data_IF_106087229207
#
_entry.id   IF_106087229207
#
_cell.length_a   1.000
_cell.length_b   1.000
_cell.length_c   1.000
_cell.angle_alpha   90.00
_cell.angle_beta   90.00
_cell.angle_gamma   90.00
#
_symmetry.space_group_name_H-M   'P 1'
#
loop_
_entity.id
_entity.type
_entity.pdbx_description
1 polymer ?
#
# COMPACT_ATOMS: atom_id res chain seq x y z
N UNK A 1 -38.39 66.66 24.48
CA UNK A 1 -36.97 65.72 24.47
C UNK A 1 -37.56 64.41 23.90
N UNK A 2 -37.41 63.97 23.10
CA UNK A 2 -37.40 62.64 22.04
C UNK A 2 -37.01 61.60 22.95
N UNK A 3 -37.78 60.61 23.24
CA UNK A 3 -37.67 59.19 23.82
C UNK A 3 -37.57 58.19 22.81
N UNK A 4 -37.55 58.87 21.18
CA UNK A 4 -37.71 57.67 20.32
C UNK A 4 -36.24 57.37 19.90
N UNK A 5 -35.00 58.56 20.43
CA UNK A 5 -33.76 58.38 19.71
C UNK A 5 -33.18 57.34 21.00
N UNK A 6 -33.22 57.07 21.71
CA UNK A 6 -32.53 56.28 22.63
C UNK A 6 -32.84 55.11 22.38
N UNK A 7 -34.11 54.19 21.63
CA UNK A 7 -34.62 52.99 21.70
C UNK A 7 -33.74 52.47 20.74
N UNK A 8 -33.40 52.93 19.61
CA UNK A 8 -33.03 52.30 18.12
C UNK A 8 -31.70 52.20 18.48
N UNK A 9 -31.01 52.75 19.46
CA UNK A 9 -29.41 52.53 19.26
C UNK A 9 -29.51 51.44 20.07
N UNK A 10 -30.36 50.87 21.08
CA UNK A 10 -29.86 49.79 21.98
C UNK A 10 -30.24 48.31 20.97
N UNK A 11 -31.54 48.41 20.14
CA UNK A 11 -31.49 47.30 19.49
C UNK A 11 -30.38 47.39 18.52
N UNK A 12 -29.83 48.08 18.02
CA UNK A 12 -29.04 47.65 16.69
C UNK A 12 -27.62 46.95 17.45
N UNK A 13 -27.36 47.14 19.11
CA UNK A 13 -26.57 47.00 19.20
C UNK A 13 -26.65 45.44 20.13
N UNK A 14 -27.69 44.90 20.26
CA UNK A 14 -28.24 43.63 20.33
C UNK A 14 -28.22 43.11 19.52
N UNK A 15 -29.07 43.38 18.25
CA UNK A 15 -28.74 42.89 16.94
C UNK A 15 -26.95 41.97 16.53
N UNK A 16 -26.28 43.26 16.38
CA UNK A 16 -24.34 43.25 16.04
C UNK A 16 -24.11 41.97 17.39
N UNK A 17 -24.30 42.03 18.52
CA UNK A 17 -24.26 41.27 19.38
C UNK A 17 -24.53 39.58 19.56
N UNK A 18 -25.72 39.64 18.76
CA UNK A 18 -26.67 38.38 18.70
C UNK A 18 -26.19 37.59 17.42
N UNK A 19 -26.03 38.53 16.47
CA UNK A 19 -25.25 38.31 15.03
C UNK A 19 -23.66 37.45 15.20
N UNK A 20 -22.96 38.34 16.03
CA UNK A 20 -21.75 37.79 16.32
C UNK A 20 -21.98 36.71 17.58
N UNK A 21 -22.67 36.53 18.23
CA UNK A 21 -22.54 34.78 19.20
C UNK A 21 -23.12 34.05 17.97
N UNK A 22 -23.83 34.09 17.03
CA UNK A 22 -24.44 33.05 15.72
C UNK A 22 -22.91 32.69 15.44
N UNK A 23 -22.14 33.52 14.58
CA UNK A 23 -21.03 33.44 13.64
C UNK A 23 -20.13 32.91 14.57
N UNK A 24 -20.32 32.74 16.18
CA UNK A 24 -19.01 32.11 16.55
C UNK A 24 -19.49 30.63 17.28
N UNK A 25 -20.44 30.41 16.94
CA UNK A 25 -20.89 29.02 17.87
C UNK A 25 -21.29 28.31 16.22
N UNK A 26 -22.02 29.30 15.40
CA UNK A 26 -21.05 28.25 13.75
C UNK A 26 -19.83 27.74 13.57
N UNK A 27 -18.93 28.76 13.88
CA UNK A 27 -17.55 28.29 13.85
C UNK A 27 -16.70 26.99 14.59
N UNK A 28 -17.28 27.09 15.86
CA UNK A 28 -17.13 25.84 16.93
C UNK A 28 -17.79 24.50 16.64
N UNK A 29 -19.38 24.86 15.83
CA UNK A 29 -19.57 23.78 15.45
C UNK A 29 -18.92 22.85 14.69
N UNK A 30 -18.14 23.81 13.46
CA UNK A 30 -17.43 23.49 12.42
C UNK A 30 -16.34 23.13 12.79
N UNK A 31 -15.24 23.68 13.44
CA UNK A 31 -14.06 23.23 14.68
C UNK A 31 -14.42 21.83 14.96
N UNK A 32 -15.44 21.62 15.56
CA UNK A 32 -15.76 20.21 16.67
C UNK A 32 -16.29 18.96 15.64
N UNK A 33 -17.10 19.45 14.42
CA UNK A 33 -17.12 18.31 13.04
C UNK A 33 -16.38 17.89 12.87
N UNK A 34 -15.00 18.91 12.46
CA UNK A 34 -13.43 18.43 11.90
C UNK A 34 -12.92 17.88 12.50
N UNK A 35 -12.51 18.23 14.47
CA UNK A 35 -12.34 17.36 15.38
C UNK A 35 -11.94 15.84 15.21
N UNK A 36 -13.88 15.94 15.41
CA UNK A 36 -14.85 14.56 15.21
C UNK A 36 -14.06 13.89 13.98
N UNK A 37 -14.33 14.25 12.72
CA UNK A 37 -13.77 13.60 11.71
C UNK A 37 -12.67 12.90 11.51
N UNK A 38 -11.83 14.09 11.86
CA UNK A 38 -9.95 13.41 12.25
C UNK A 38 -10.21 12.23 12.89
N UNK A 39 -10.82 12.66 14.36
CA UNK A 39 -10.76 11.46 15.51
C UNK A 39 -11.32 10.11 14.53
N UNK A 40 -12.29 10.11 14.38
CA UNK A 40 -13.17 9.01 13.36
C UNK A 40 -11.87 8.31 12.35
N UNK A 41 -11.48 9.38 11.93
CA UNK A 41 -10.36 9.01 10.72
C UNK A 41 -9.55 8.53 11.52
N UNK A 42 -8.74 8.69 12.01
CA UNK A 42 -7.48 8.76 12.82
C UNK A 42 -7.96 7.00 13.44
N UNK A 43 -8.82 6.81 13.67
CA UNK A 43 -9.68 5.43 14.80
C UNK A 43 -9.61 4.59 13.80
N UNK A 44 -10.49 4.53 12.32
CA UNK A 44 -10.40 3.66 11.16
C UNK A 44 -9.53 3.38 10.69
N UNK A 45 -8.30 4.45 10.67
CA UNK A 45 -6.92 3.95 10.01
C UNK A 45 -6.13 2.99 11.45
N UNK A 46 -6.16 3.00 12.37
CA UNK A 46 -5.82 2.44 13.45
C UNK A 46 -6.44 0.69 13.55
N UNK A 47 -7.48 0.87 12.94
CA UNK A 47 -8.07 -0.75 12.87
C UNK A 47 -7.99 -1.00 11.05
N UNK A 48 -7.15 -0.24 10.19
CA UNK A 48 -7.09 -0.96 9.40
C UNK A 48 -5.73 -2.01 9.28
N UNK A 49 -5.23 -3.07 8.91
CA UNK A 49 -4.34 -3.50 8.45
C UNK A 49 -3.78 -2.80 7.49
N UNK A 50 -1.93 -2.63 8.12
CA UNK A 50 -1.25 -2.62 7.03
C UNK A 50 -1.25 -3.69 5.80
N UNK A 51 -0.38 -3.05 4.56
CA UNK A 51 -0.53 -3.85 3.20
C UNK A 51 1.39 -4.00 3.41
N UNK A 52 1.20 -5.82 3.45
CA UNK A 52 2.33 -5.99 2.72
C UNK A 52 2.50 -6.70 1.58
N UNK A 53 3.27 -6.12 0.83
CA UNK A 53 3.43 -6.68 -0.82
C UNK A 53 5.25 -7.43 -0.85
N UNK A 54 4.87 -8.88 -1.54
CA UNK A 54 5.98 -10.15 -0.75
C UNK A 54 6.44 -10.16 -2.39
N UNK A 55 7.60 -10.21 -2.47
CA UNK A 55 8.55 -10.80 -3.86
C UNK A 55 8.62 -12.30 -3.73
N UNK A 56 8.78 -12.88 -4.60
CA UNK A 56 8.64 -14.76 -4.38
C UNK A 56 10.29 -14.76 -4.33
N UNK A 57 10.94 -15.05 -5.34
CA UNK A 57 11.86 -15.00 -6.01
C UNK A 57 13.27 -14.02 -4.86
N UNK A 58 14.13 -15.25 -4.36
CA UNK A 58 15.31 -14.43 -3.63
C UNK A 58 14.41 -14.21 -1.84
N UNK A 59 12.77 -14.16 -1.68
CA UNK A 59 12.16 -13.70 -0.18
C UNK A 59 12.07 -15.05 -0.39
N UNK A 60 10.21 -15.30 -0.65
CA UNK A 60 9.77 -17.28 -0.42
C UNK A 60 10.66 -18.34 -0.81
N UNK A 61 11.00 -18.06 -2.21
CA UNK A 61 11.80 -19.49 -2.27
C UNK A 61 13.02 -18.64 -3.74
N UNK A 62 13.91 -19.94 -3.95
CA UNK A 62 14.69 -19.32 -5.10
C UNK A 62 14.18 -20.06 -6.34
N UNK A 63 14.15 -19.65 -7.04
CA UNK A 63 13.47 -20.08 -8.57
C UNK A 63 14.86 -19.70 -9.50
N UNK A 64 15.31 -20.99 -9.95
CA UNK A 64 16.38 -21.14 -10.91
C UNK A 64 16.33 -21.90 -12.71
N UNK A 65 16.22 -21.27 -13.85
CA UNK A 65 16.16 -21.99 -15.00
C UNK A 65 17.07 -23.38 -14.86
N UNK A 66 18.24 -23.37 -14.37
CA UNK A 66 19.36 -24.38 -14.43
C UNK A 66 20.22 -24.48 -13.12
N UNK A 67 19.20 -25.75 -13.02
CA UNK A 67 19.63 -26.08 -10.95
C UNK A 67 20.48 -27.26 -11.40
N UNK A 68 21.62 -27.17 -10.55
CA UNK A 68 22.96 -27.37 -10.31
C UNK A 68 22.67 -28.88 -10.32
N UNK A 69 23.13 -30.08 -11.17
CA UNK A 69 22.96 -31.42 -11.49
C UNK A 69 22.56 -32.03 -10.32
N UNK A 70 23.59 -31.84 -9.10
CA UNK A 70 23.38 -32.63 -7.20
C UNK A 70 22.48 -32.32 -6.68
N UNK A 71 21.53 -30.82 -6.74
CA UNK A 71 20.52 -30.53 -6.08
C UNK A 71 19.40 -30.54 -6.07
N UNK A 72 18.45 -31.42 -5.48
CA UNK A 72 17.32 -31.95 -5.85
C UNK A 72 16.11 -30.74 -5.19
N UNK A 73 15.49 -30.39 -6.39
CA UNK A 73 14.75 -29.26 -6.00
C UNK A 73 13.54 -29.40 -5.30
N UNK A 74 12.52 -28.88 -4.99
CA UNK A 74 11.44 -28.99 -3.87
C UNK A 74 10.30 -29.44 -4.79
N UNK A 75 10.52 -28.53 -5.80
CA UNK A 75 9.69 -28.32 -7.34
C UNK A 75 9.73 -27.89 -8.13
N UNK A 76 9.78 -29.05 -9.74
CA UNK A 76 9.61 -28.52 -10.57
C UNK A 76 8.39 -27.49 -11.59
N UNK A 77 8.93 -25.97 -11.39
CA UNK A 77 7.98 -25.27 -12.14
C UNK A 77 7.96 -24.62 -13.64
N UNK A 78 6.21 -24.70 -14.07
CA UNK A 78 6.21 -23.99 -15.59
C UNK A 78 7.60 -25.13 -16.68
N UNK A 79 8.40 -23.94 -17.51
CA UNK A 79 8.98 -24.55 -18.45
C UNK A 79 10.63 -25.00 -17.58
N UNK A 80 10.74 -26.25 -16.98
CA UNK A 80 11.63 -26.42 -16.08
C UNK A 80 12.53 -25.93 -14.94
N UNK A 81 11.64 -24.78 -14.48
CA UNK A 81 12.41 -23.93 -13.57
C UNK A 81 12.42 -24.60 -12.18
N UNK A 82 13.29 -24.91 -11.45
CA UNK A 82 13.87 -25.44 -10.34
C UNK A 82 13.35 -24.53 -9.33
N UNK A 83 12.38 -24.83 -8.10
CA UNK A 83 11.92 -24.35 -6.97
C UNK A 83 12.68 -24.71 -5.91
N UNK A 84 13.16 -23.86 -4.66
CA UNK A 84 13.98 -24.29 -4.09
C UNK A 84 13.29 -23.20 -2.94
N UNK A 85 12.64 -24.09 -2.04
CA UNK A 85 11.80 -23.47 -0.64
C UNK A 85 13.10 -22.41 0.46
N UNK A 86 12.52 -21.27 0.91
CA UNK A 86 13.28 -20.50 2.02
C UNK A 86 13.52 -21.33 2.94
N UNK A 87 14.07 -21.61 4.14
CA UNK A 87 13.96 -22.62 5.51
C UNK A 87 12.87 -21.38 6.09
N UNK A 88 11.84 -21.54 6.90
CA UNK A 88 10.92 -20.79 7.70
C UNK A 88 9.49 -19.90 7.01
N UNK A 89 9.66 -19.77 5.25
CA UNK A 89 8.89 -19.53 4.68
C UNK A 89 7.50 -19.84 5.07
N UNK A 90 6.65 -20.94 5.95
CA UNK A 90 5.48 -20.74 6.07
C UNK A 90 5.30 -19.82 6.97
N UNK A 91 5.85 -20.25 8.17
CA UNK A 91 5.93 -19.49 9.44
C UNK A 91 6.44 -17.93 8.89
N UNK A 92 6.82 -17.55 8.19
CA UNK A 92 6.47 -15.95 8.03
C UNK A 92 5.79 -15.64 7.06
N UNK A 93 5.03 -16.90 5.99
CA UNK A 93 3.94 -16.37 5.52
C UNK A 93 2.67 -16.21 6.91
N UNK A 94 2.70 -17.40 7.63
CA UNK A 94 1.38 -17.28 8.89
C UNK A 94 1.45 -15.90 9.42
N UNK A 95 2.83 -15.18 9.91
CA UNK A 95 2.73 -14.25 10.78
C UNK A 95 2.46 -13.04 9.50
N UNK A 96 2.19 -13.22 8.58
CA UNK A 96 2.21 -12.05 7.45
C UNK A 96 0.58 -11.93 7.59
N UNK A 97 0.46 -12.91 7.44
CA UNK A 97 -1.21 -12.81 7.12
C UNK A 97 -2.56 -12.68 8.53
N UNK A 98 -1.48 -13.43 9.74
CA UNK A 98 -2.20 -13.15 10.96
C UNK A 98 -2.28 -11.65 11.11
N UNK A 99 -1.37 -10.48 10.68
CA UNK A 99 -0.94 -9.51 11.15
C UNK A 99 -1.44 -7.83 10.25
N UNK A 100 -1.03 -8.05 8.59
CA UNK A 100 -0.94 -7.96 7.68
C UNK A 100 -1.99 -8.31 6.41
N UNK A 101 -2.69 -7.10 5.93
CA UNK A 101 -3.33 -7.58 4.13
C UNK A 101 -1.71 -8.09 3.58
N UNK A 102 -2.11 -8.84 2.90
CA UNK A 102 -1.04 -9.74 1.93
C UNK A 102 -0.83 -9.77 0.88
N UNK A 103 0.01 -9.09 -0.10
CA UNK A 103 -0.41 -9.16 -1.85
C UNK A 103 0.99 -9.99 -1.78
N UNK A 104 1.02 -10.33 -2.83
CA UNK A 104 2.09 -10.65 -3.97
C UNK A 104 2.26 -9.90 -5.53
N UNK A 105 3.95 -9.52 -5.36
CA UNK A 105 4.01 -8.88 -7.08
C UNK A 105 5.76 -9.17 -7.06
N UNK A 106 5.55 -10.17 -8.30
CA UNK A 106 6.46 -10.43 -8.78
C UNK A 106 7.07 -10.61 -10.34
N UNK A 107 8.57 -10.03 -10.36
CA UNK A 107 8.94 -9.58 -11.52
C UNK A 107 9.17 -10.64 -12.64
N UNK A 108 8.44 -11.92 -12.41
CA UNK A 108 8.35 -13.10 -13.32
C UNK A 108 6.72 -13.52 -14.10
N UNK A 109 7.18 -13.62 -15.10
CA UNK A 109 5.69 -13.83 -15.89
C UNK A 109 4.92 -14.65 -15.09
N UNK A 110 3.29 -13.96 -15.45
CA UNK A 110 2.21 -14.62 -14.77
C UNK A 110 2.32 -16.57 -14.64
N UNK A 111 2.23 -17.09 -15.79
CA UNK A 111 2.37 -18.75 -15.53
C UNK A 111 3.64 -19.02 -14.94
N UNK A 112 4.72 -18.45 -14.36
CA UNK A 112 5.53 -19.05 -13.33
C UNK A 112 5.32 -18.23 -11.90
N UNK A 113 4.40 -17.40 -11.86
CA UNK A 113 4.08 -16.74 -10.60
C UNK A 113 2.78 -17.63 -10.05
N UNK A 114 2.01 -18.06 -10.89
CA UNK A 114 0.84 -18.79 -10.46
C UNK A 114 0.80 -20.21 -10.18
N UNK A 115 1.99 -21.41 -10.54
CA UNK A 115 2.46 -21.86 -10.57
C UNK A 115 3.51 -21.94 -9.01
N UNK A 116 4.31 -21.11 -8.88
CA UNK A 116 4.90 -20.47 -7.89
C UNK A 116 4.27 -20.83 -6.83
N UNK A 117 2.50 -20.03 -6.47
CA UNK A 117 2.11 -19.38 -5.60
C UNK A 117 0.98 -20.32 -5.68
N UNK A 118 0.71 -21.39 -5.84
CA UNK A 118 -0.04 -23.06 -6.10
C UNK A 118 0.99 -23.61 -4.93
N UNK A 119 1.93 -23.95 -5.42
CA UNK A 119 3.07 -24.84 -4.62
C UNK A 119 3.21 -24.11 -3.34
N UNK A 120 3.91 -23.02 -3.17
CA UNK A 120 4.14 -22.24 -2.02
C UNK A 120 3.01 -22.03 -0.96
N UNK A 121 1.60 -21.83 -1.39
CA UNK A 121 0.54 -21.07 -0.21
C UNK A 121 -0.39 -22.23 -0.72
N UNK A 122 -0.38 -23.19 -1.35
CA UNK A 122 -1.69 -23.48 -1.13
C UNK A 122 -3.12 -23.17 -1.59
N UNK A 123 -3.61 -23.35 -0.49
CA UNK A 123 -5.00 -22.41 -0.38
C UNK A 123 -4.88 -21.42 0.77
N UNK A 124 -3.72 -20.57 1.16
CA UNK A 124 -3.54 -19.35 1.54
C UNK A 124 -3.91 -18.24 0.54
N UNK A 125 -3.50 -18.95 -0.87
CA UNK A 125 -3.43 -17.72 -1.56
C UNK A 125 -4.66 -17.13 -1.61
N UNK A 126 -5.81 -17.97 -1.16
CA UNK A 126 -7.39 -17.28 -1.50
C UNK A 126 -7.40 -16.01 -0.57
N UNK A 127 -6.94 -15.67 0.41
CA UNK A 127 -6.29 -14.58 1.24
C UNK A 127 -5.59 -13.38 0.86
N UNK A 128 -5.10 -13.30 -0.07
CA UNK A 128 -4.04 -12.67 -0.70
C UNK A 128 -4.98 -11.59 -1.49
N UNK A 129 -4.83 -10.42 -1.13
CA UNK A 129 -5.62 -8.95 -1.74
C UNK A 129 -5.89 -9.43 -3.15
N UNK A 130 -4.13 -9.35 -3.86
CA UNK A 130 -3.66 -9.81 -5.18
C UNK A 130 -2.64 -9.85 -5.14
N UNK A 131 -2.57 -10.58 -6.39
CA UNK A 131 -1.45 -11.34 -7.10
C UNK A 131 -1.05 -10.45 -8.46
N UNK A 132 0.15 -9.80 -8.40
CA UNK A 132 0.77 -9.14 -9.40
C UNK A 132 2.00 -9.60 -10.17
N UNK A 133 2.08 -9.80 -11.21
CA UNK A 133 3.09 -10.56 -11.99
C UNK A 133 3.74 -9.62 -12.91
N UNK A 134 4.63 -9.88 -13.43
CA UNK A 134 5.89 -9.30 -14.30
C UNK A 134 4.90 -7.61 -15.86
N UNK A 135 3.74 -8.12 -15.64
CA UNK A 135 3.07 -7.04 -16.47
C UNK A 135 2.23 -5.32 -16.26
N UNK A 136 2.77 -5.81 -14.55
CA UNK A 136 2.14 -4.86 -13.52
C UNK A 136 3.40 -4.15 -13.32
N UNK A 137 4.60 -4.34 -13.69
CA UNK A 137 6.32 -3.96 -13.06
C UNK A 137 5.86 -2.70 -13.87
N UNK A 138 7.00 -1.55 -13.90
CA UNK A 138 7.00 -0.49 -14.73
C UNK A 138 8.39 -0.87 -15.46
N UNK A 139 8.80 -0.95 -16.71
CA UNK A 139 9.64 -2.08 -17.53
C UNK A 139 10.47 -0.19 -17.54
N UNK A 140 11.44 -1.01 -17.96
CA UNK A 140 12.37 -0.25 -18.83
C UNK A 140 13.19 -0.55 -19.91
N UNK A 141 13.86 0.29 -20.45
CA UNK A 141 14.97 -0.20 -21.96
C UNK A 141 16.06 -0.87 -21.57
N UNK A 142 16.42 -0.99 -20.07
CA UNK A 142 17.59 -1.32 -20.24
C UNK A 142 17.40 -3.26 -19.34
N UNK A 143 18.47 -3.83 -19.51
CA UNK A 143 18.65 -5.20 -19.20
C UNK A 143 19.25 -4.57 -17.69
N UNK A 144 19.22 -5.66 -16.84
CA UNK A 144 20.47 -5.78 -15.44
C UNK A 144 21.48 -6.44 -15.92
N UNK A 145 22.42 -5.51 -14.84
CA UNK A 145 23.68 -6.17 -14.87
C UNK A 145 24.40 -7.73 -15.13
N UNK A 146 23.56 -8.58 -14.19
CA UNK A 146 23.76 -9.79 -13.51
C UNK A 146 23.58 -10.71 -15.20
N UNK A 147 22.29 -10.44 -15.60
CA UNK A 147 21.71 -11.02 -16.89
C UNK A 147 20.94 -10.54 -17.78
N UNK A 148 21.66 -10.09 -18.84
CA UNK A 148 21.36 -9.31 -19.77
C UNK A 148 20.03 -9.68 -20.99
N UNK A 149 19.51 -11.09 -20.47
CA UNK A 149 18.47 -11.75 -20.73
C UNK A 149 17.26 -11.20 -19.86
N UNK A 150 17.31 -10.59 -18.79
CA UNK A 150 16.60 -9.98 -17.99
C UNK A 150 16.17 -8.37 -18.11
N UNK A 151 14.81 -8.52 -18.50
CA UNK A 151 14.66 -6.52 -18.00
C UNK A 151 15.20 -6.01 -16.93
N UNK A 152 15.04 -5.05 -16.99
CA UNK A 152 15.25 -4.22 -15.70
C UNK A 152 14.12 -3.36 -15.35
N UNK A 153 13.20 -3.51 -14.22
CA UNK A 153 12.27 -3.27 -14.01
C UNK A 153 12.04 -2.64 -12.46
N UNK A 154 11.20 -2.01 -12.52
CA UNK A 154 10.49 -1.75 -10.89
C UNK A 154 8.86 -1.67 -10.41
N UNK A 155 8.98 -2.28 -9.44
CA UNK A 155 7.63 -2.07 -8.27
C UNK A 155 7.19 -0.45 -7.51
N UNK A 156 6.62 -0.16 -8.74
CA UNK A 156 6.27 1.11 -8.60
C UNK A 156 5.03 1.32 -7.22
N UNK A 157 4.93 1.73 -6.10
CA UNK A 157 4.11 1.43 -5.33
C UNK A 157 2.78 2.51 -5.30
N UNK A 158 3.22 3.53 -6.11
CA UNK A 158 1.83 4.34 -6.42
C UNK A 158 0.83 3.91 -7.74
N UNK A 159 1.25 2.75 -8.11
CA UNK A 159 0.11 1.56 -8.95
C UNK A 159 -0.67 1.42 -7.78
N UNK A 160 -0.61 1.11 -6.78
CA UNK A 160 -1.59 0.62 -5.31
C UNK A 160 -2.06 1.55 -4.77
N UNK A 161 -1.31 2.96 -4.83
CA UNK A 161 -2.29 4.27 -4.04
C UNK A 161 -2.89 4.85 -4.60
N UNK A 162 -2.68 4.74 -6.44
CA UNK A 162 -3.48 5.60 -6.90
C UNK A 162 -4.43 4.68 -7.43
N UNK A 163 -4.44 3.13 -7.50
CA UNK A 163 -5.76 2.52 -8.13
C UNK A 163 -5.87 2.38 -9.41
N UNK A 164 -4.02 2.11 -9.95
CA UNK A 164 -4.32 1.56 -11.31
C UNK A 164 -4.48 0.80 -12.10
N UNK A 165 -5.01 -0.56 -10.98
CA UNK A 165 -5.95 -1.92 -11.89
C UNK A 165 -7.20 -1.86 -11.69
N UNK A 166 -8.30 -1.18 -11.40
CA UNK A 166 -9.60 -1.41 -11.40
C UNK A 166 -9.89 -2.54 -10.63
N UNK A 167 -9.80 -3.80 -10.69
CA UNK A 167 -9.62 -5.02 -9.67
C UNK A 167 -9.15 -5.25 -8.40
N UNK A 168 -8.43 -3.71 -8.31
CA UNK A 168 -8.35 -3.57 -6.64
C UNK A 168 -9.44 -3.25 -5.81
N UNK A 169 -9.92 -3.91 -4.86
CA UNK A 169 -10.53 -3.86 -4.16
C UNK A 169 -10.86 -2.66 -3.08
N UNK A 170 -10.31 -1.91 -3.46
CA UNK A 170 -9.81 -0.03 -2.53
C UNK A 170 -10.23 0.89 -3.54
N UNK A 171 -10.34 2.06 -2.79
CA UNK A 171 -10.34 3.23 -3.43
C UNK A 171 -8.82 3.61 -3.12
N UNK A 172 -8.78 4.73 -4.25
CA UNK A 172 -7.44 5.65 -4.34
C UNK A 172 -7.22 5.94 -2.99
N UNK A 173 -6.02 6.05 -2.82
CA UNK A 173 -5.67 6.50 -1.07
C UNK A 173 -6.02 5.93 0.16
N UNK A 174 -6.61 4.43 -0.04
CA UNK A 174 -6.81 3.64 1.02
C UNK A 174 -5.44 3.00 1.30
N UNK A 175 -4.71 2.47 0.95
CA UNK A 175 -2.96 2.31 0.83
C UNK A 175 -2.37 3.79 0.42
N UNK A 176 -1.01 3.95 1.37
CA UNK A 176 -0.12 5.26 0.63
C UNK A 176 1.23 4.42 1.36
N UNK A 177 1.81 6.00 1.72
CA UNK A 177 3.38 4.92 1.98
C UNK A 177 3.82 4.83 3.49
N UNK A 178 2.54 5.30 4.44
CA UNK A 178 2.72 4.72 6.23
C UNK A 178 1.95 3.73 6.05
N UNK A 179 1.62 2.54 5.50
CA UNK A 179 0.77 1.54 5.69
C UNK A 179 1.06 0.73 4.37
N UNK A 180 2.22 0.76 3.84
CA UNK A 180 2.08 -0.48 3.25
C UNK A 180 3.47 -0.23 2.94
N UNK A 181 4.21 -1.93 2.50
CA UNK A 181 5.43 -2.30 2.67
C UNK A 181 5.72 -3.07 2.09
N UNK A 182 6.62 -2.75 1.24
CA UNK A 182 7.35 -4.02 0.00
C UNK A 182 8.44 -4.35 0.33
N UNK A 183 8.60 -5.99 0.25
CA UNK A 183 9.66 -6.26 0.78
C UNK A 183 9.63 -7.30 -0.32
N UNK A 184 11.07 -6.97 -1.20
CA UNK A 184 11.80 -7.41 -2.19
C UNK A 184 13.56 -7.66 -1.60
N UNK A 185 14.07 -8.29 -2.78
CA UNK A 185 15.56 -9.09 -2.66
C UNK A 185 16.56 -8.39 -3.00
N UNK A 186 16.13 -7.62 -4.37
CA UNK A 186 16.39 -6.76 -5.14
C UNK A 186 16.29 -5.23 -4.97
N UNK A 187 17.18 -4.77 -4.33
CA UNK A 187 17.28 -3.06 -3.81
C UNK A 187 16.66 -2.24 -5.10
N UNK A 188 17.02 -2.54 -6.47
CA UNK A 188 16.74 -1.38 -7.51
C UNK A 188 15.22 -1.68 -7.83
N UNK A 189 14.59 -2.92 -7.54
CA UNK A 189 13.11 -2.74 -8.08
C UNK A 189 12.33 -1.96 -7.21
N UNK A 190 12.73 -1.62 -5.76
CA UNK A 190 11.87 -0.18 -4.98
C UNK A 190 12.59 0.80 -5.36
N UNK A 191 13.59 1.40 -6.16
CA UNK A 191 14.17 2.57 -6.77
C UNK A 191 12.83 4.20 -6.72
N UNK A 192 11.72 3.38 -7.21
CA UNK A 192 10.18 5.08 -7.50
C UNK A 192 10.10 4.50 -6.01
N UNK A 193 10.14 3.91 -5.01
CA UNK A 193 9.50 4.26 -3.29
C UNK A 193 10.36 4.81 -2.80
N UNK A 194 10.78 5.96 -2.91
CA UNK A 194 11.94 6.60 -1.84
C UNK A 194 11.44 6.67 -0.27
N UNK A 195 12.31 6.20 0.53
CA UNK A 195 12.23 6.43 1.88
C UNK A 195 11.31 7.62 2.30
N UNK A 196 10.35 7.66 3.11
CA UNK A 196 9.70 8.83 3.79
C UNK A 196 11.28 9.21 4.41
N UNK A 197 11.54 10.67 3.86
CA UNK A 197 12.68 11.48 4.54
C UNK A 197 11.63 12.33 5.35
N UNK A 198 11.79 12.02 7.05
CA UNK A 198 11.30 12.87 8.24
C UNK A 198 11.38 14.61 7.73
N UNK A 199 12.05 14.92 7.58
CA UNK A 199 12.20 16.53 7.04
C UNK A 199 11.53 16.84 5.75
N UNK A 200 11.19 16.12 4.97
CA UNK A 200 10.22 16.71 3.44
C UNK A 200 8.56 16.32 4.06
N UNK A 201 8.32 16.77 5.20
CA UNK A 201 7.14 16.84 5.91
C UNK A 201 6.58 18.33 5.57
N UNK A 202 7.97 19.43 5.45
CA UNK A 202 7.06 20.52 5.70
C UNK A 202 7.15 21.97 4.66
N UNK A 203 7.05 20.87 3.64
CA UNK A 203 7.42 21.77 2.22
C UNK A 203 6.13 22.02 1.43
#
# INVERSE_FOLDING_TARGET
MDERKMVSGVEDSLIEEITTKLSIADKKEQEEKNLCNSSIEISIACFRKKLIVLDINGLLADIVSSPLKHVKPDAIIAKKKALFKRPYYLEFLNFCFERFEVAVWSSRLKKNVDKAIDYLMGDMKQKLVFCWDLSHCTETSFKTLENKHKLLVFKDLRKIWENYDPNLPWEKGYYNESNTLLLDDSPYKAMLNPVLDPKRRNR
#
